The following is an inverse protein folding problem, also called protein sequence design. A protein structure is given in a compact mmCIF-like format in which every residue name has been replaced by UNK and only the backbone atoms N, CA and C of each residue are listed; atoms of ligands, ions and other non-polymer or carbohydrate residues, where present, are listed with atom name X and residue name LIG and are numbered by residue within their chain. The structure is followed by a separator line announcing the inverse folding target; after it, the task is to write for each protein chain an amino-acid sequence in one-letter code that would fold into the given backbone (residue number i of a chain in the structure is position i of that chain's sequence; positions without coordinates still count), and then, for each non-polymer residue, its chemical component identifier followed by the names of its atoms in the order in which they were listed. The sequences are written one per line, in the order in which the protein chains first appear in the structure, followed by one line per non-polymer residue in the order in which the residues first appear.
data_IF_360376812117
#
_entry.id   IF_360376812117
#
_cell.length_a   1.000
_cell.length_b   1.000
_cell.length_c   1.000
_cell.angle_alpha   90.00
_cell.angle_beta   90.00
_cell.angle_gamma   90.00
#
_symmetry.space_group_name_H-M   'P 1'
#
loop_
_entity.id
_entity.type
_entity.pdbx_description
1 polymer ?
#
# COMPACT_ATOMS: atom_id res chain seq x y z
N UNK A 1 -22.32 41.36 -8.61
CA UNK A 1 -22.28 39.89 -8.82
C UNK A 1 -21.48 40.04 -7.02
N UNK A 2 -22.33 39.16 -6.58
CA UNK A 2 -22.62 38.77 -5.05
C UNK A 2 -21.30 38.29 -4.27
N UNK A 3 -20.56 38.55 -3.45
CA UNK A 3 -19.37 37.78 -2.63
C UNK A 3 -19.47 36.59 -2.15
N UNK A 4 -21.00 37.01 -1.79
CA UNK A 4 -21.66 35.65 -0.80
C UNK A 4 -21.50 33.92 -1.66
N UNK A 5 -21.18 33.95 -3.11
CA UNK A 5 -20.69 33.16 -4.09
C UNK A 5 -19.14 32.56 -3.68
N UNK A 6 -18.52 33.46 -3.10
CA UNK A 6 -17.13 32.96 -3.48
C UNK A 6 -16.48 32.70 -1.91
N UNK A 7 -16.94 32.85 -0.74
CA UNK A 7 -16.61 32.51 0.66
C UNK A 7 -16.51 30.87 0.88
N UNK A 8 -15.27 30.59 0.03
CA UNK A 8 -15.53 29.15 0.65
C UNK A 8 -14.93 29.51 1.79
N UNK A 9 -15.09 27.90 2.97
CA UNK A 9 -14.69 27.56 4.21
C UNK A 9 -13.31 27.47 3.97
N UNK A 10 -12.64 27.97 4.71
CA UNK A 10 -11.22 27.75 4.76
C UNK A 10 -10.64 26.62 5.59
N UNK A 11 -11.50 26.35 6.90
CA UNK A 11 -11.84 24.78 7.40
C UNK A 11 -11.58 23.46 6.79
N UNK A 12 -12.41 23.17 5.52
CA UNK A 12 -12.08 22.47 3.95
C UNK A 12 -11.50 22.74 3.34
N UNK A 13 -11.47 23.84 2.58
CA UNK A 13 -10.57 24.26 1.37
C UNK A 13 -9.07 24.91 1.54
N UNK A 14 -8.83 25.11 3.25
CA UNK A 14 -7.84 25.51 3.33
C UNK A 14 -6.75 25.58 3.11
N UNK A 15 -5.73 25.91 2.54
CA UNK A 15 -4.12 25.71 1.90
C UNK A 15 -3.29 24.90 2.53
N UNK A 16 -3.91 25.21 4.11
CA UNK A 16 -2.94 24.27 5.23
C UNK A 16 -3.39 22.24 4.82
N UNK A 17 -4.64 22.69 5.09
CA UNK A 17 -5.25 21.21 4.30
C UNK A 17 -5.32 20.44 3.52
N UNK A 18 -4.99 21.29 2.33
CA UNK A 18 -4.81 20.84 1.01
C UNK A 18 -3.03 20.64 0.66
N UNK A 19 -2.33 21.28 1.29
CA UNK A 19 -1.03 21.20 1.55
C UNK A 19 -0.57 20.07 2.51
N UNK A 20 -1.28 19.75 3.54
CA UNK A 20 -0.91 18.27 4.50
C UNK A 20 -1.49 17.14 3.47
N UNK A 21 -2.80 17.14 3.08
CA UNK A 21 -3.19 16.35 2.49
C UNK A 21 -1.98 15.68 0.92
N UNK A 22 -1.49 17.01 0.07
CA UNK A 22 -0.38 16.96 -0.86
C UNK A 22 1.21 16.26 -0.49
N UNK A 23 1.11 16.57 0.75
CA UNK A 23 2.38 16.27 1.20
C UNK A 23 1.90 14.89 2.13
N UNK A 24 1.25 14.33 2.73
CA UNK A 24 0.79 13.08 3.17
C UNK A 24 0.72 12.06 2.11
N UNK A 25 -0.30 12.78 1.09
CA UNK A 25 0.05 11.43 -0.25
C UNK A 25 1.13 11.30 -0.81
N UNK A 26 1.91 12.01 -0.84
CA UNK A 26 3.58 11.64 -1.73
C UNK A 26 4.46 10.87 -0.70
N UNK A 27 4.27 11.70 0.55
CA UNK A 27 5.34 11.37 1.78
C UNK A 27 4.79 9.72 2.01
N UNK A 28 3.42 9.09 1.14
CA UNK A 28 2.62 7.63 1.78
C UNK A 28 3.93 7.17 0.55
N UNK A 29 3.35 7.06 -0.34
CA UNK A 29 4.45 6.45 -1.43
C UNK A 29 5.26 6.15 -1.08
N UNK A 30 6.35 7.40 -1.01
CA UNK A 30 7.68 7.31 -1.03
C UNK A 30 7.46 5.70 0.51
N UNK A 31 6.99 6.41 1.66
CA UNK A 31 7.24 5.39 2.70
C UNK A 31 7.24 3.46 2.35
N UNK A 32 5.73 3.60 1.70
CA UNK A 32 4.90 2.26 1.33
C UNK A 32 6.47 1.76 0.45
N UNK A 33 7.45 2.44 -0.53
CA UNK A 33 8.38 1.92 -1.27
C UNK A 33 9.54 1.32 -0.24
N UNK A 34 9.52 1.82 0.88
CA UNK A 34 10.93 2.07 1.82
C UNK A 34 11.15 1.18 2.93
N UNK A 35 9.63 1.23 3.37
CA UNK A 35 9.43 0.53 4.78
C UNK A 35 8.52 -0.33 4.49
N UNK A 36 8.76 -1.79 5.37
CA UNK A 36 7.73 -2.94 5.16
C UNK A 36 6.63 -2.52 6.53
N UNK A 37 6.71 -1.98 7.09
CA UNK A 37 5.78 -1.00 8.02
C UNK A 37 4.73 0.04 8.01
N UNK A 38 4.77 0.40 6.79
CA UNK A 38 3.98 1.02 5.88
C UNK A 38 2.52 0.80 6.20
N UNK A 39 1.88 -0.42 6.53
CA UNK A 39 0.56 -0.50 6.93
C UNK A 39 -0.08 -0.09 7.91
N UNK A 40 0.57 0.30 8.65
CA UNK A 40 -0.13 1.98 9.95
C UNK A 40 -0.03 2.96 9.41
N UNK A 41 0.70 3.50 8.51
CA UNK A 41 0.95 4.66 7.93
C UNK A 41 -0.31 5.07 6.28
N UNK A 42 -0.95 3.90 5.64
CA UNK A 42 -1.85 3.41 4.87
C UNK A 42 -3.31 3.16 5.24
N UNK A 43 -2.93 2.99 6.89
CA UNK A 43 -4.41 2.88 7.44
C UNK A 43 -4.64 4.70 7.60
N UNK A 44 -3.74 5.30 8.36
CA UNK A 44 -4.25 6.47 8.82
C UNK A 44 -4.29 7.26 7.56
N UNK A 45 -3.72 7.22 6.79
CA UNK A 45 -4.34 8.02 5.12
C UNK A 45 -5.63 7.43 4.81
N UNK A 46 -6.03 6.13 4.82
CA UNK A 46 -7.52 5.42 3.82
C UNK A 46 -8.70 6.31 5.49
N UNK A 47 -8.14 6.31 6.58
CA UNK A 47 -9.03 7.08 7.88
C UNK A 47 -9.11 8.55 7.51
N UNK A 48 -7.98 8.84 7.01
CA UNK A 48 -7.72 10.51 6.86
C UNK A 48 -8.88 10.44 5.21
N UNK A 49 -8.64 10.52 4.50
CA UNK A 49 -9.31 10.56 3.21
C UNK A 49 -10.75 9.89 3.93
N UNK A 50 -10.98 8.66 4.13
CA UNK A 50 -12.57 8.19 4.73
C UNK A 50 -13.22 9.82 5.56
N UNK A 51 -12.33 10.25 7.06
CA UNK A 51 -12.69 11.53 7.05
C UNK A 51 -13.27 12.57 6.54
N UNK A 52 -12.17 12.62 5.66
CA UNK A 52 -12.51 14.10 4.33
C UNK A 52 -14.24 13.42 3.69
N UNK A 53 -14.27 12.38 3.23
CA UNK A 53 -15.17 11.95 2.40
C UNK A 53 -16.56 12.42 3.41
N UNK A 54 -16.44 12.05 4.54
CA UNK A 54 -17.66 11.63 5.62
C UNK A 54 -18.31 13.02 6.01
N UNK A 55 -16.97 14.07 6.05
CA UNK A 55 -17.11 15.39 6.18
C UNK A 55 -17.95 16.28 5.43
N UNK A 56 -17.46 15.54 4.00
CA UNK A 56 -18.16 16.32 2.65
C UNK A 56 -19.77 16.21 2.88
N UNK A 57 -19.60 14.70 3.03
CA UNK A 57 -21.64 14.01 3.21
C UNK A 57 -22.05 14.79 4.11
N UNK A 58 -21.72 15.10 5.35
CA UNK A 58 -22.39 16.08 6.59
C UNK A 58 -22.86 17.23 6.08
N UNK A 59 -21.55 18.41 5.33
CA UNK A 59 -21.90 19.07 4.94
C UNK A 59 -23.17 19.57 3.75
N UNK A 60 -22.46 18.63 3.13
CA UNK A 60 -24.10 18.18 1.48
C UNK A 60 -25.68 18.28 2.78
N UNK A 61 -25.63 17.28 3.83
CA UNK A 61 -26.83 16.90 4.30
C UNK A 61 -27.24 18.50 4.92
N UNK A 62 -26.51 19.14 5.55
CA UNK A 62 -26.63 20.43 6.02
C UNK A 62 -26.96 21.69 5.11
N UNK A 63 -27.03 21.12 3.50
CA UNK A 63 -26.73 22.46 2.79
C UNK A 63 -25.73 23.39 3.01
N UNK A 64 -24.86 23.22 3.65
CA UNK A 64 -23.64 24.23 3.55
C UNK A 64 -22.57 24.16 2.74
N UNK A 65 -21.81 22.37 1.84
CA UNK A 65 -20.94 22.42 1.26
C UNK A 65 -21.44 23.14 -0.16
N UNK A 66 -20.90 24.33 -0.96
CA UNK A 66 -20.84 24.74 -1.76
C UNK A 66 -20.40 23.42 -3.09
N UNK A 67 -21.23 23.90 -4.36
CA UNK A 67 -20.72 22.78 -5.57
C UNK A 67 -18.80 22.77 -5.48
N UNK A 68 -17.90 24.13 -5.69
CA UNK A 68 -16.80 24.53 -5.50
C UNK A 68 -16.12 23.84 -4.23
N UNK A 69 -16.66 23.80 -3.54
CA UNK A 69 -16.16 22.51 -2.12
C UNK A 69 -16.47 21.27 -2.57
N UNK A 70 -17.38 20.88 -3.07
CA UNK A 70 -17.09 19.47 -3.65
C UNK A 70 -16.06 19.01 -4.79
N UNK A 71 -16.45 20.37 -5.09
CA UNK A 71 -15.06 19.70 -6.49
C UNK A 71 -13.92 19.51 -6.10
N UNK A 72 -13.51 20.27 -5.24
CA UNK A 72 -12.20 20.46 -4.02
C UNK A 72 -11.95 19.16 -3.89
N UNK A 73 -13.16 18.86 -2.55
CA UNK A 73 -13.06 17.72 -1.68
C UNK A 73 -12.52 16.58 -2.74
N UNK A 74 -13.74 16.21 -3.76
CA UNK A 74 -13.58 15.14 -4.78
C UNK A 74 -12.40 15.28 -5.39
N UNK A 75 -11.73 16.41 -5.81
CA UNK A 75 -10.02 16.42 -6.39
C UNK A 75 -9.14 15.77 -5.08
N UNK A 76 -9.19 16.33 -4.44
CA UNK A 76 -8.39 15.83 -2.69
C UNK A 76 -8.30 14.35 -2.39
N UNK A 77 -10.07 13.69 -2.76
CA UNK A 77 -9.92 12.58 -2.30
C UNK A 77 -9.58 11.31 -3.63
N UNK A 78 -9.42 12.26 -4.68
CA UNK A 78 -8.88 11.13 -6.19
C UNK A 78 -7.20 11.30 -5.95
N UNK A 79 -7.20 11.98 -5.32
CA UNK A 79 -5.72 12.31 -5.46
C UNK A 79 -4.82 11.25 -3.91
N UNK A 80 -5.62 11.32 -3.45
CA UNK A 80 -5.63 10.24 -2.09
C UNK A 80 -5.51 8.69 -2.62
N UNK A 81 -7.01 8.34 -3.10
CA UNK A 81 -7.27 7.32 -4.11
C UNK A 81 -5.90 6.93 -4.80
N UNK A 82 -5.81 7.58 -5.95
CA UNK A 82 -4.39 7.29 -6.49
C UNK A 82 -3.20 6.89 -5.73
N UNK A 83 -2.86 7.91 -4.79
CA UNK A 83 -1.31 7.66 -3.51
C UNK A 83 -1.77 6.04 -2.97
N UNK A 84 -2.50 6.24 -2.42
CA UNK A 84 -3.24 4.36 -1.63
C UNK A 84 -3.03 3.12 -3.22
N UNK A 85 -3.65 3.27 -4.21
CA UNK A 85 -3.88 2.52 -5.57
C UNK A 85 -2.10 2.28 -5.39
N UNK A 86 -1.19 3.36 -5.94
CA UNK A 86 0.45 3.03 -5.91
C UNK A 86 0.78 2.48 -5.37
N UNK A 87 0.41 3.04 -3.80
CA UNK A 87 1.05 2.35 -2.53
C UNK A 87 0.48 0.91 -2.31
N UNK A 88 -0.67 0.44 -2.17
CA UNK A 88 -0.84 -1.04 -2.42
C UNK A 88 -0.27 -1.90 -3.65
N UNK A 89 -0.13 -0.94 -4.88
CA UNK A 89 0.47 -1.52 -6.19
C UNK A 89 2.28 -2.04 -5.66
N UNK A 90 2.99 -1.36 -5.29
CA UNK A 90 4.04 -1.11 -4.49
C UNK A 90 4.40 -2.61 -3.53
N UNK A 91 3.68 -2.60 -2.14
CA UNK A 91 3.29 -2.99 -1.27
C UNK A 91 3.30 -4.39 -1.94
N UNK A 92 2.41 -4.57 -2.47
CA UNK A 92 2.12 -6.11 -3.55
C UNK A 92 3.16 -6.92 -4.11
N UNK A 93 4.14 -5.51 -4.75
CA UNK A 93 5.25 -5.67 -5.63
C UNK A 93 6.28 -6.64 -4.07
N UNK A 94 6.17 -5.78 -3.31
CA UNK A 94 7.48 -5.92 -1.79
C UNK A 94 7.24 -7.42 -1.56
N UNK A 95 6.00 -7.40 -0.95
CA UNK A 95 5.23 -8.46 -1.04
C UNK A 95 5.64 -10.25 -1.41
N UNK A 96 5.38 -10.03 -2.53
CA UNK A 96 5.86 -11.14 -3.51
C UNK A 96 7.51 -11.35 -4.15
N UNK A 97 7.92 -10.39 -3.08
CA UNK A 97 9.81 -10.95 -3.64
C UNK A 97 10.20 -11.19 -2.73
N UNK A 98 9.27 -10.64 -1.40
CA UNK A 98 10.38 -11.54 -0.05
C UNK A 98 9.39 -12.43 -0.23
N UNK A 99 8.33 -13.10 -0.18
CA UNK A 99 8.08 -14.35 -0.53
C UNK A 99 8.55 -15.43 -1.40
N UNK A 100 8.94 -15.43 -2.44
CA UNK A 100 10.10 -15.73 -3.56
C UNK A 100 11.34 -16.24 -3.12
N UNK A 101 11.83 -15.04 -2.30
CA UNK A 101 12.93 -15.35 -1.36
C UNK A 101 13.24 -16.39 -0.50
N UNK A 102 11.66 -16.30 0.29
CA UNK A 102 11.51 -17.95 1.77
C UNK A 102 11.50 -18.77 0.80
N UNK A 103 10.43 -19.00 0.05
CA UNK A 103 10.15 -20.42 -0.67
C UNK A 103 11.27 -20.67 -1.07
N UNK A 104 12.05 -19.77 -1.73
CA UNK A 104 13.48 -21.27 -2.32
C UNK A 104 14.55 -21.49 -1.48
N UNK A 105 14.30 -20.63 -0.28
CA UNK A 105 15.13 -21.17 1.01
C UNK A 105 14.79 -22.64 1.73
N UNK A 106 13.34 -22.28 2.19
CA UNK A 106 12.32 -23.50 2.87
C UNK A 106 12.87 -24.93 1.95
N UNK A 107 12.70 -24.66 0.42
CA UNK A 107 12.70 -25.58 -0.29
C UNK A 107 14.33 -26.37 -0.20
N UNK A 108 15.47 -25.72 -0.13
CA UNK A 108 16.72 -26.37 0.35
C UNK A 108 16.86 -26.71 1.57
N UNK A 109 15.77 -26.59 2.90
CA UNK A 109 16.15 -26.97 4.18
C UNK A 109 15.77 -28.10 4.63
N UNK A 110 15.23 -28.59 3.57
CA UNK A 110 14.82 -30.11 4.11
C UNK A 110 13.63 -29.78 5.37
N UNK A 111 13.63 -28.99 6.44
CA UNK A 111 13.25 -28.69 7.51
C UNK A 111 11.47 -28.49 7.97
N UNK A 112 10.84 -29.46 7.78
CA UNK A 112 9.75 -30.04 7.61
C UNK A 112 8.93 -29.67 9.27
N UNK A 113 9.72 -29.16 10.12
CA UNK A 113 8.65 -29.05 11.99
C UNK A 113 7.94 -27.97 12.09
N UNK A 114 8.24 -26.53 11.22
CA UNK A 114 7.45 -25.45 12.04
C UNK A 114 6.42 -25.05 11.33
N UNK A 115 5.26 -25.26 12.54
CA UNK A 115 4.09 -24.39 12.32
C UNK A 115 3.43 -22.64 12.91
N UNK A 116 4.73 -22.35 13.48
CA UNK A 116 4.61 -21.08 14.63
C UNK A 116 4.68 -19.86 13.42
N UNK A 117 4.49 -19.61 12.46
CA UNK A 117 4.75 -18.13 11.63
C UNK A 117 3.03 -17.36 10.81
N UNK A 118 2.82 -17.99 10.81
CA UNK A 118 1.35 -17.57 10.05
C UNK A 118 0.65 -16.37 10.69
N UNK A 119 0.65 -16.02 11.77
CA UNK A 119 -0.50 -14.78 12.54
C UNK A 119 -0.04 -13.51 12.13
N UNK A 120 1.00 -13.14 11.46
CA UNK A 120 0.63 -12.05 10.90
C UNK A 120 0.40 -11.65 9.76
N UNK A 121 -0.72 -12.55 8.57
CA UNK A 121 -1.56 -12.50 7.78
C UNK A 121 -2.71 -12.10 7.33
N UNK A 122 -3.27 -12.57 8.53
CA UNK A 122 -4.81 -11.94 8.54
C UNK A 122 -4.76 -10.52 8.49
N UNK A 123 -4.16 -9.46 9.39
CA UNK A 123 -4.46 -7.88 9.54
C UNK A 123 -4.15 -7.00 7.83
N UNK A 124 -3.27 -7.73 6.94
CA UNK A 124 -3.42 -7.59 5.55
C UNK A 124 -3.92 -6.94 4.80
N UNK A 125 -4.94 -8.20 4.84
CA UNK A 125 -6.18 -8.59 4.24
C UNK A 125 -7.29 -7.43 4.83
N UNK A 126 -7.44 -7.01 5.60
CA UNK A 126 -8.26 -5.88 6.23
C UNK A 126 -7.99 -4.73 5.84
N UNK A 127 -6.62 -4.02 6.00
CA UNK A 127 -6.11 -2.75 5.42
C UNK A 127 -6.47 -2.73 3.54
N UNK A 128 -6.24 -3.77 2.69
CA UNK A 128 -6.59 -3.43 1.60
C UNK A 128 -8.41 -3.47 1.31
N UNK A 129 -9.14 -4.31 1.86
CA UNK A 129 -10.73 -4.31 1.97
C UNK A 129 -10.92 -2.90 2.34
N UNK A 130 -10.49 -2.61 3.03
CA UNK A 130 -11.05 -0.92 4.39
C UNK A 130 -11.02 0.19 3.11
N UNK A 131 -9.54 0.04 2.19
CA UNK A 131 -9.09 0.84 1.22
C UNK A 131 -9.74 0.72 0.04
N UNK A 132 -10.34 -0.36 -0.06
CA UNK A 132 -10.85 -1.02 -1.33
C UNK A 132 -12.53 -0.45 -1.25
N UNK A 133 -12.86 -0.32 0.01
CA UNK A 133 -14.40 -0.19 0.13
C UNK A 133 -14.18 1.63 0.42
N UNK A 134 -13.17 2.49 1.03
CA UNK A 134 -13.12 3.74 0.48
C UNK A 134 -13.38 4.05 -0.62
N UNK A 135 -12.19 3.58 -1.19
CA UNK A 135 -12.07 3.85 -3.23
C UNK A 135 -13.59 4.16 -4.06
N UNK A 136 -14.04 3.14 -3.63
CA UNK A 136 -15.44 2.84 -4.04
C UNK A 136 -16.54 3.72 -3.55
N UNK A 137 -16.54 4.54 -1.95
CA UNK A 137 -17.58 4.98 -1.49
C UNK A 137 -17.23 6.45 -2.56
N UNK A 138 -15.57 6.96 -2.11
CA UNK A 138 -15.45 7.89 -2.89
C UNK A 138 -15.52 8.36 -4.69
N UNK A 139 -15.79 7.42 -4.95
CA UNK A 139 -15.58 7.10 -6.50
C UNK A 139 -17.60 7.24 -6.69
N UNK A 140 -18.15 6.86 -5.93
CA UNK A 140 -19.52 7.23 -5.87
C UNK A 140 -19.76 8.35 -5.60
N UNK A 141 -19.68 8.90 -4.61
CA UNK A 141 -19.60 10.32 -3.84
C UNK A 141 -19.27 11.49 -5.15
N UNK A 142 -18.14 11.18 -6.04
CA UNK A 142 -17.74 11.83 -7.43
C UNK A 142 -18.86 11.56 -8.00
N UNK A 143 -19.35 10.57 -8.73
CA UNK A 143 -20.39 9.92 -9.59
C UNK A 143 -21.34 10.73 -9.23
N UNK A 144 -22.23 11.07 -7.78
CA UNK A 144 -23.12 11.19 -7.86
C UNK A 144 -23.33 12.84 -7.60
N UNK A 145 -21.66 13.58 -7.14
CA UNK A 145 -21.69 14.83 -7.42
C UNK A 145 -21.95 15.59 -8.79
N UNK A 146 -21.19 15.16 -9.91
CA UNK A 146 -21.30 15.03 -11.32
C UNK A 146 -22.82 14.81 -11.85
N UNK A 147 -23.20 13.65 -11.34
CA UNK A 147 -24.67 13.48 -12.08
C UNK A 147 -25.51 14.50 -11.78
N UNK A 148 -25.63 15.11 -10.48
CA UNK A 148 -26.71 16.34 -9.97
C UNK A 148 -26.03 17.42 -9.20
N UNK A 149 -25.21 18.17 -10.14
CA UNK A 149 -24.56 19.36 -9.48
C UNK A 149 -25.05 20.97 -9.41
N UNK A 150 -26.36 20.53 -9.24
CA UNK A 150 -27.91 21.18 -9.38
C UNK A 150 -28.31 21.32 -7.43
N UNK A 151 -27.75 20.24 -7.05
CA UNK A 151 -28.00 20.15 -5.43
C UNK A 151 -27.09 20.69 -4.72
N UNK A 152 -26.09 21.04 -4.83
CA UNK A 152 -25.28 21.84 -4.30
C UNK A 152 -24.77 23.51 -4.57
N UNK A 153 -25.90 24.04 -5.00
CA UNK A 153 -26.03 25.10 -5.37
C UNK A 153 -27.36 26.22 -5.60
N UNK A 154 -28.35 26.27 -4.18
CA UNK A 154 -29.39 26.61 -4.43
C UNK A 154 -29.12 28.29 -5.34
N UNK A 155 -28.06 28.98 -5.02
CA UNK A 155 -27.67 30.25 -5.22
C UNK A 155 -27.53 31.05 -6.69
N UNK A 156 -27.35 30.39 -7.84
CA UNK A 156 -27.15 30.62 -8.90
C UNK A 156 -26.05 30.72 -9.96
N UNK A 157 -25.19 30.69 -8.83
CA UNK A 157 -23.63 30.98 -9.01
C UNK A 157 -23.18 30.08 -9.86
N UNK A 158 -23.57 29.12 -10.01
CA UNK A 158 -23.52 27.57 -10.47
C UNK A 158 -22.30 28.33 -12.32
N UNK A 159 -23.25 29.34 -13.14
CA UNK A 159 -23.21 29.65 -14.53
C UNK A 159 -21.47 30.33 -14.51
N UNK A 160 -20.85 30.57 -13.64
CA UNK A 160 -19.88 31.41 -13.74
C UNK A 160 -18.57 30.44 -13.00
N UNK A 161 -19.06 28.81 -12.92
CA UNK A 161 -17.97 27.85 -12.31
C UNK A 161 -17.35 27.56 -13.55
N UNK A 162 -15.87 27.19 -13.86
CA UNK A 162 -15.14 27.11 -15.13
C UNK A 162 -14.66 25.55 -13.87
N UNK A 163 -14.39 24.40 -14.49
CA UNK A 163 -13.45 23.37 -14.01
C UNK A 163 -12.12 23.71 -15.00
N UNK A 164 -11.28 22.82 -14.09
CA UNK A 164 -9.75 22.76 -15.14
C UNK A 164 -9.75 21.72 -15.19
N UNK A 165 -9.47 21.32 -16.49
CA UNK A 165 -9.26 19.92 -16.77
C UNK A 165 -8.33 19.70 -17.66
N UNK A 166 -6.84 19.63 -17.15
CA UNK A 166 -5.51 20.27 -17.77
C UNK A 166 -5.16 21.10 -18.19
N UNK A 167 -5.19 21.81 -19.52
CA UNK A 167 -5.23 23.45 -19.72
C UNK A 167 -6.68 23.56 -20.17
N UNK A 168 -7.62 23.02 -20.06
CA UNK A 168 -8.80 23.35 -20.77
C UNK A 168 -9.50 24.08 -19.18
N UNK A 169 -10.56 24.99 -20.22
CA UNK A 169 -11.54 25.65 -19.43
C UNK A 169 -12.55 25.31 -19.72
N UNK A 170 -13.75 24.71 -18.90
CA UNK A 170 -14.76 23.81 -19.11
C UNK A 170 -15.75 24.96 -18.13
N UNK A 171 -16.75 25.03 -18.65
CA UNK A 171 -18.34 25.73 -17.81
C UNK A 171 -18.88 23.85 -17.30
N UNK A 172 -18.79 24.08 -15.83
CA UNK A 172 -19.20 23.03 -15.07
C UNK A 172 -20.81 22.62 -15.75
N UNK A 173 -21.64 23.40 -15.96
CA UNK A 173 -22.95 23.61 -16.00
C UNK A 173 -23.21 22.47 -17.28
N UNK A 174 -22.79 22.25 -18.57
CA UNK A 174 -22.82 21.39 -19.41
C UNK A 174 -22.23 20.54 -19.71
N UNK A 175 -21.03 21.26 -20.75
CA UNK A 175 -19.59 20.04 -21.00
C UNK A 175 -19.22 20.00 -19.94
N UNK A 176 -18.73 20.45 -18.82
CA UNK A 176 -18.03 19.84 -17.80
C UNK A 176 -18.75 18.98 -17.70
N UNK A 177 -20.43 18.58 -17.06
CA UNK A 177 -20.67 17.54 -16.62
C UNK A 177 -20.69 16.53 -17.44
N UNK A 178 -20.79 16.35 -18.84
CA UNK A 178 -20.76 15.59 -18.91
C UNK A 178 -19.39 14.88 -19.52
N UNK A 179 -18.55 15.72 -19.30
CA UNK A 179 -16.96 15.54 -19.42
C UNK A 179 -16.75 14.35 -18.07
N UNK A 180 -16.83 15.42 -16.98
CA UNK A 180 -16.54 15.11 -15.47
C UNK A 180 -17.21 13.19 -14.75
N UNK A 181 -18.78 13.39 -15.75
CA UNK A 181 -19.21 11.64 -15.46
C UNK A 181 -19.08 11.09 -16.17
N UNK A 182 -18.62 11.01 -17.96
CA UNK A 182 -18.27 10.44 -18.59
C UNK A 182 -16.66 9.94 -17.70
N UNK A 183 -15.73 10.79 -17.37
CA UNK A 183 -14.42 10.13 -17.45
C UNK A 183 -14.22 9.53 -15.61
N UNK A 184 -15.19 9.83 -14.63
CA UNK A 184 -15.48 9.37 -13.67
C UNK A 184 -15.82 8.16 -13.59
N UNK A 185 -17.32 7.62 -14.30
CA UNK A 185 -17.62 6.73 -14.94
C UNK A 185 -16.52 5.56 -15.54
N UNK A 186 -15.68 5.57 -16.32
CA UNK A 186 -15.00 4.85 -16.86
C UNK A 186 -13.99 4.65 -16.22
N UNK A 187 -13.33 5.40 -15.29
CA UNK A 187 -12.42 5.32 -14.13
C UNK A 187 -12.79 4.04 -12.97
N UNK A 188 -14.48 4.56 -12.43
CA UNK A 188 -15.17 4.04 -11.65
C UNK A 188 -15.18 2.06 -12.48
N UNK A 189 -15.73 1.83 -13.59
CA UNK A 189 -16.05 0.67 -14.02
C UNK A 189 -14.43 0.02 -14.31
N UNK A 190 -12.87 0.90 -14.63
CA UNK A 190 -11.74 -0.08 -14.64
C UNK A 190 -11.48 -0.11 -13.37
N UNK A 191 -12.17 0.36 -12.22
CA UNK A 191 -11.13 0.28 -10.81
C UNK A 191 -11.83 -0.96 -10.64
N UNK A 192 -13.42 -0.97 -10.35
CA UNK A 192 -14.64 -1.93 -9.75
C UNK A 192 -13.44 -3.69 -10.76
N UNK A 193 -13.39 -3.56 -12.40
CA UNK A 193 -12.79 -4.44 -12.94
C UNK A 193 -11.86 -5.44 -12.41
N UNK A 194 -11.30 -4.32 -11.94
CA UNK A 194 -9.90 -4.53 -11.52
C UNK A 194 -9.81 -5.18 -9.99
N UNK A 195 -10.75 -4.48 -9.40
CA UNK A 195 -10.94 -4.95 -7.78
C UNK A 195 -11.62 -6.65 -7.82
N UNK A 196 -12.70 -6.59 -8.67
CA UNK A 196 -13.41 -8.17 -9.08
C UNK A 196 -12.60 -9.24 -9.33
N UNK A 197 -11.55 -8.39 -10.31
CA UNK A 197 -10.27 -9.70 -10.64
C UNK A 197 -9.53 -10.26 -9.34
N UNK A 198 -9.22 -8.85 -9.35
CA UNK A 198 -8.45 -9.21 -7.69
C UNK A 198 -8.79 -10.25 -6.77
N UNK A 199 -10.18 -9.87 -6.28
CA UNK A 199 -10.76 -10.38 -5.25
C UNK A 199 -11.10 -11.89 -6.17
N UNK A 200 -11.48 -12.16 -7.24
CA UNK A 200 -11.63 -13.46 -8.03
C UNK A 200 -10.31 -14.32 -7.57
N UNK A 201 -9.13 -13.77 -8.22
CA UNK A 201 -7.91 -14.49 -8.08
C UNK A 201 -7.69 -15.00 -6.51
N UNK A 202 -7.88 -14.02 -5.95
CA UNK A 202 -7.77 -14.35 -3.88
C UNK A 202 -8.66 -15.20 -4.02
N UNK A 203 -9.98 -15.00 -4.08
CA UNK A 203 -10.89 -16.58 -3.79
C UNK A 203 -10.72 -17.86 -4.13
N UNK A 204 -10.34 -17.67 -5.59
CA UNK A 204 -9.72 -18.69 -6.54
C UNK A 204 -8.63 -19.78 -5.92
N UNK A 205 -7.89 -18.89 -5.02
CA UNK A 205 -6.58 -18.89 -4.55
C UNK A 205 -6.59 -20.22 -3.74
N UNK A 206 -7.82 -19.78 -2.32
CA UNK A 206 -8.50 -19.81 -1.20
C UNK A 206 -9.03 -21.12 -1.27
N UNK A 207 -9.86 -21.59 -2.35
CA UNK A 207 -10.63 -22.43 -2.57
C UNK A 207 -9.52 -23.67 -3.13
N UNK A 208 -8.48 -23.34 -3.85
CA UNK A 208 -7.54 -24.49 -3.76
C UNK A 208 -6.59 -24.99 -2.79
N UNK A 209 -6.43 -23.85 -2.04
CA UNK A 209 -5.63 -24.40 -0.46
C UNK A 209 -6.86 -25.11 0.24
N UNK A 210 -8.03 -24.83 0.43
CA UNK A 210 -9.14 -25.35 1.20
C UNK A 210 -9.42 -26.69 0.79
N UNK A 211 -8.84 -27.16 -0.94
CA UNK A 211 -9.58 -28.50 -1.51
C UNK A 211 -7.79 -29.43 -0.85
N UNK A 212 -6.63 -28.37 -0.79
CA UNK A 212 -5.56 -29.33 -0.64
C UNK A 212 -5.80 -29.47 0.45
N UNK A 213 -5.84 -28.92 1.59
CA UNK A 213 -5.92 -28.78 3.42
C UNK A 213 -6.74 -30.38 3.70
N UNK A 214 -7.96 -30.47 2.73
CA UNK A 214 -9.15 -31.89 2.74
C UNK A 214 -8.64 -32.65 1.97
N UNK A 215 -6.75 -32.93 2.08
CA UNK A 215 -6.65 -33.98 1.47
C UNK A 215 -7.54 -35.13 1.87
N UNK A 216 -7.25 -36.75 0.62
CA UNK A 216 -8.39 -37.58 0.93
C UNK A 216 -7.83 -38.12 2.47
N UNK A 217 -8.91 -38.43 3.24
CA UNK A 217 -9.07 -38.50 4.71
C UNK A 217 -8.05 -39.66 4.57
N UNK A 218 -7.33 -39.34 5.77
CA UNK A 218 -6.08 -40.05 6.45
C UNK A 218 -6.54 -41.73 6.50
N UNK A 219 -5.91 -42.43 5.49
CA UNK A 219 -6.33 -44.03 5.38
C UNK A 219 -6.67 -44.60 7.06
N UNK A 220 -7.58 -44.57 7.47
CA UNK A 220 -8.52 -45.26 8.30
C UNK A 220 -7.41 -46.30 8.76
N UNK A 221 -5.95 -46.19 9.71
CA UNK A 221 -5.32 -47.19 10.22
C UNK A 221 -6.62 -48.23 11.10
N UNK A 222 -7.27 -49.08 9.70
CA UNK A 222 -7.79 -50.20 10.51
C UNK A 222 -7.02 -50.59 11.81
N UNK A 223 -6.14 -50.38 12.73
CA UNK A 223 -5.83 -51.08 13.84
C UNK A 223 -6.84 -52.08 14.29
N UNK A 224 -5.79 -53.61 13.19
CA UNK A 224 -6.44 -54.44 13.99
C UNK A 224 -6.25 -54.61 15.53
N UNK A 225 -6.35 -54.77 16.23
CA UNK A 225 -6.66 -54.68 17.83
C UNK A 225 -5.98 -56.44 18.13
N UNK A 226 -4.91 -56.89 17.21
CA UNK A 226 -4.38 -57.83 17.76
C UNK A 226 -4.08 -57.74 19.24
N UNK A 227 -4.90 -58.09 20.11
CA UNK A 227 -4.64 -58.60 21.95
C UNK A 227 -3.53 -59.48 21.88
N UNK A 228 -2.73 -58.83 22.05
CA UNK A 228 -1.20 -59.35 22.44
C UNK A 228 -1.25 -59.55 24.28
N UNK A 229 -1.93 -60.66 24.34
CA UNK A 229 -1.56 -61.05 25.58
C UNK A 229 -0.30 -60.64 26.19
N UNK A 230 0.50 -60.15 27.28
CA UNK A 230 1.27 -59.78 28.08
C UNK A 230 1.22 -60.88 29.18
N UNK A 231 2.33 -61.72 29.49
CA UNK A 231 2.61 -62.91 31.13
C UNK A 231 3.63 -61.47 31.72
N UNK A 232 3.83 -60.96 32.34
CA UNK A 232 4.08 -61.04 33.77
C UNK A 232 5.63 -59.86 33.60
N UNK A 233 5.84 -59.37 35.14
CA UNK A 233 7.48 -58.27 34.86
C UNK A 233 8.16 -59.43 35.20
N UNK A 234 9.42 -58.88 34.66
CA UNK A 234 10.62 -59.39 35.26
C UNK A 234 11.54 -57.67 35.31
N UNK A 235 11.97 -57.66 36.38
CA UNK A 235 12.78 -56.81 36.83
C UNK A 235 14.05 -56.52 36.24
N UNK A 236 15.28 -56.14 35.27
CA UNK A 236 16.31 -56.04 35.17
C UNK A 236 16.89 -54.53 35.33
N UNK A 237 17.82 -54.34 36.06
CA UNK A 237 18.51 -52.66 36.01
C UNK A 237 19.37 -52.35 35.32
N UNK A 238 20.51 -51.28 35.31
CA UNK A 238 20.37 -50.75 33.86
C UNK A 238 21.86 -51.14 33.99
N UNK A 239 22.39 -50.72 32.66
CA UNK A 239 24.21 -50.75 32.30
C UNK A 239 24.34 -49.49 31.63
N UNK A 240 25.41 -49.17 31.83
CA UNK A 240 25.83 -48.06 31.87
C UNK A 240 26.93 -48.31 30.23
N UNK A 241 27.17 -47.31 30.09
CA UNK A 241 28.63 -47.28 28.83
C UNK A 241 28.50 -47.97 27.42
N UNK A 242 28.81 -47.20 26.30
CA UNK A 242 29.73 -46.97 25.39
C UNK A 242 29.89 -45.34 24.51
N UNK A 243 30.71 -45.20 24.98
CA UNK A 243 30.99 -44.38 23.41
C UNK A 243 31.51 -45.04 22.68
N UNK A 244 31.29 -44.87 21.22
CA UNK A 244 31.53 -44.94 20.02
C UNK A 244 32.69 -44.03 19.39
N UNK A 245 33.56 -43.58 19.30
CA UNK A 245 34.06 -42.41 18.29
C UNK A 245 34.47 -43.36 17.43
N UNK A 246 33.45 -43.39 16.48
CA UNK A 246 34.62 -43.76 14.84
C UNK A 246 34.67 -42.34 14.00
N UNK A 247 36.57 -42.38 14.91
CA UNK A 247 37.32 -41.75 13.95
C UNK A 247 37.56 -42.49 12.36
N UNK A 248 37.02 -42.02 11.20
CA UNK A 248 37.42 -42.60 10.40
C UNK A 248 38.36 -41.90 9.76
N UNK A 249 39.74 -42.37 9.38
CA UNK A 249 40.87 -41.98 8.64
C UNK A 249 40.88 -41.54 7.56
N UNK A 250 40.66 -40.97 6.96
CA UNK A 250 41.14 -40.49 5.03
C UNK A 250 42.20 -39.87 5.13
N UNK A 251 42.87 -40.67 4.00
CA UNK A 251 44.11 -40.32 3.31
C UNK A 251 43.91 -39.04 2.64
N UNK A 252 44.70 -37.88 3.10
CA UNK A 252 44.83 -37.17 2.18
C UNK A 252 45.86 -36.99 0.86
N UNK A 253 45.71 -36.77 -0.40
CA UNK A 253 45.98 -37.06 -1.80
C UNK A 253 46.25 -35.42 -2.02
N UNK A 254 47.82 -35.03 -1.70
CA UNK A 254 48.35 -33.74 -2.34
C UNK A 254 48.21 -33.43 -3.56
N UNK A 255 46.77 -32.88 -4.50
CA UNK A 255 46.65 -32.24 -5.50
C UNK A 255 47.51 -31.08 -5.19
N UNK A 256 48.39 -31.40 -6.78
CA UNK A 256 49.21 -29.75 -6.79
C UNK A 256 48.58 -28.83 -6.90
N UNK A 257 48.51 -27.61 -6.21
CA UNK A 257 48.40 -26.25 -6.30
C UNK A 257 49.07 -25.50 -7.46
N UNK A 258 47.78 -25.08 -8.55
CA UNK A 258 47.65 -24.63 -9.34
C UNK A 258 47.75 -23.02 -9.00
N UNK A 259 48.72 -21.83 -9.56
CA UNK A 259 48.83 -20.47 -8.85
C UNK A 259 47.35 -19.78 -9.34
N UNK A 260 47.09 -19.58 -8.26
CA UNK A 260 45.08 -18.48 -8.22
C UNK A 260 45.03 -17.74 -9.16
N UNK A 261 44.48 -16.96 -10.04
CA UNK A 261 44.61 -16.08 -10.83
C UNK A 261 44.34 -14.96 -9.33
N UNK A 262 45.31 -13.89 -9.77
CA UNK A 262 45.56 -12.61 -9.26
C UNK A 262 43.21 -12.19 -9.17
N UNK A 263 42.72 -12.19 -8.79
CA UNK A 263 41.66 -11.46 -8.78
C UNK A 263 41.81 -9.86 -8.86
N UNK A 264 42.36 -9.17 -9.78
CA UNK A 264 41.81 -7.73 -10.03
C UNK A 264 40.91 -7.47 -9.44
N UNK A 265 41.24 -6.44 -8.56
CA UNK A 265 39.96 -6.08 -7.85
C UNK A 265 39.76 -4.99 -8.72
N UNK A 266 38.32 -5.15 -9.15
CA UNK A 266 37.53 -4.18 -10.09
C UNK A 266 37.32 -2.84 -9.43
N UNK A 267 37.57 -1.51 -9.93
CA UNK A 267 36.97 -0.95 -9.22
C UNK A 267 35.74 -1.07 -8.94
N UNK A 268 35.10 -0.27 -7.63
CA UNK A 268 33.49 -0.51 -7.37
C UNK A 268 33.15 1.12 -7.92
N UNK A 269 32.84 0.68 -9.53
CA UNK A 269 32.31 1.91 -9.63
C UNK A 269 30.44 1.11 -10.35
N UNK A 270 29.89 1.30 -9.25
CA UNK A 270 28.41 1.38 -9.63
C UNK A 270 27.40 1.01 -8.34
N UNK A 271 27.78 2.85 -7.34
CA UNK A 271 26.65 3.28 -6.59
C UNK A 271 25.10 3.58 -7.04
N UNK A 272 25.35 3.87 -8.48
CA UNK A 272 24.15 4.37 -9.35
C UNK A 272 23.38 2.84 -10.10
N UNK A 273 23.89 1.79 -10.23
CA UNK A 273 23.33 0.82 -10.98
C UNK A 273 22.51 -0.14 -10.04
N UNK A 274 22.41 0.55 -8.78
CA UNK A 274 21.09 -0.50 -8.32
C UNK A 274 20.05 -0.47 -8.14
N UNK A 275 19.57 0.71 -8.44
CA UNK A 275 17.85 1.13 -8.34
C UNK A 275 17.42 0.72 -9.02
N UNK A 276 16.34 0.10 -8.76
CA UNK A 276 15.09 -0.88 -9.65
C UNK A 276 15.29 0.33 -10.49
N UNK A 277 15.08 -0.17 -11.68
CA UNK A 277 14.28 1.05 -12.85
C UNK A 277 13.09 1.17 -13.00
N UNK A 278 12.40 -0.17 -12.25
CA UNK A 278 10.91 0.02 -12.59
C UNK A 278 10.60 0.94 -11.06
N UNK A 279 11.38 0.74 -10.24
CA UNK A 279 10.49 1.56 -8.72
C UNK A 279 11.25 3.58 -9.31
N UNK A 280 12.03 3.67 -10.29
CA UNK A 280 12.46 5.56 -11.05
C UNK A 280 10.98 5.12 -11.68
N UNK A 281 10.91 4.41 -12.71
CA UNK A 281 9.59 4.57 -13.37
C UNK A 281 8.42 4.69 -12.42
N UNK A 282 7.50 3.95 -11.49
CA UNK A 282 6.42 4.25 -10.83
C UNK A 282 6.88 5.62 -10.22
N UNK A 283 7.67 5.92 -9.17
CA UNK A 283 7.91 7.42 -8.95
C UNK A 283 8.18 8.47 -9.86
N UNK A 284 8.55 8.44 -10.63
CA UNK A 284 8.72 9.56 -12.21
C UNK A 284 6.97 9.38 -12.39
N UNK A 285 6.31 8.27 -12.79
CA UNK A 285 5.07 8.04 -13.51
C UNK A 285 3.98 9.24 -12.14
N UNK A 286 4.50 8.39 -10.93
CA UNK A 286 3.30 9.16 -10.17
C UNK A 286 4.20 10.93 -9.51
N UNK A 287 5.00 11.23 -9.46
CA UNK A 287 5.42 12.78 -9.51
C UNK A 287 4.48 13.35 -10.60
N UNK A 288 4.78 12.60 -11.75
CA UNK A 288 4.24 13.73 -13.12
C UNK A 288 2.54 14.04 -12.53
N UNK A 289 1.64 12.62 -12.04
CA UNK A 289 0.57 12.79 -12.26
C UNK A 289 0.00 13.28 -10.91
N UNK A 290 1.01 13.17 -9.77
CA UNK A 290 0.88 13.84 -8.68
C UNK A 290 0.66 15.64 -9.19
N UNK A 291 1.86 16.01 -9.82
CA UNK A 291 1.95 17.51 -9.89
C UNK A 291 0.78 18.16 -10.93
N UNK A 292 0.09 16.88 -11.14
CA UNK A 292 -0.85 17.72 -12.17
C UNK A 292 -1.76 17.79 -11.18
N UNK A 293 -2.22 16.54 -10.75
CA UNK A 293 -3.68 16.99 -9.80
C UNK A 293 -3.53 18.12 -8.59
N UNK A 294 -2.24 18.56 -8.21
CA UNK A 294 -1.86 19.80 -7.84
C UNK A 294 -2.37 20.82 -8.55
N UNK A 295 -1.41 20.99 -9.52
CA UNK A 295 -1.27 22.19 -10.12
C UNK A 295 -3.19 22.36 -10.80
N UNK A 296 -3.80 21.18 -11.28
CA UNK A 296 -5.05 21.32 -11.82
C UNK A 296 -5.79 21.87 -10.53
N UNK A 297 -6.05 21.65 -9.45
CA UNK A 297 -6.66 22.16 -8.40
C UNK A 297 -5.94 23.85 -7.63
N UNK A 298 -4.62 23.72 -7.31
CA UNK A 298 -4.38 25.10 -7.67
C UNK A 298 -5.43 26.23 -8.81
N UNK A 299 -5.20 25.70 -10.15
CA UNK A 299 -5.58 26.42 -11.22
C UNK A 299 -7.23 27.00 -10.75
N UNK A 300 -7.70 25.40 -10.27
CA UNK A 300 -9.31 25.44 -10.16
C UNK A 300 -9.64 26.46 -9.55
N UNK A 301 -9.26 26.66 -8.13
CA UNK A 301 -9.25 27.46 -7.04
C UNK A 301 -8.80 28.87 -7.48
N UNK A 302 -7.40 29.10 -8.06
CA UNK A 302 -7.48 30.21 -8.33
C UNK A 302 -8.34 31.64 -9.16
N UNK A 303 -8.65 30.14 -10.42
CA UNK A 303 -9.62 30.55 -11.17
C UNK A 303 -11.08 31.10 -10.82
N UNK A 304 -11.26 30.63 -9.86
CA UNK A 304 -12.76 30.68 -8.68
C UNK A 304 -12.93 31.77 -7.60
N UNK A 305 -11.66 32.37 -7.94
CA UNK A 305 -11.01 33.43 -6.31
C UNK A 305 -11.33 32.70 -4.76
N UNK A 306 -11.58 31.59 -4.94
CA UNK A 306 -11.87 30.79 -3.69
C UNK A 306 -10.73 30.75 -2.63
N UNK A 307 -9.49 31.68 -2.93
CA UNK A 307 -8.49 30.85 -2.23
C UNK A 307 -8.15 32.38 -1.04
N UNK A 308 -8.50 32.73 0.38
CA UNK A 308 -8.39 33.62 0.92
C UNK A 308 -7.24 33.68 1.52
N UNK A 309 -6.01 32.95 1.68
CA UNK A 309 -4.89 33.15 1.69
C UNK A 309 -4.70 32.81 3.30
N UNK A 310 -5.71 32.78 3.99
CA UNK A 310 -5.91 32.50 5.58
C UNK A 310 -5.71 31.24 6.04
N UNK A 311 -4.59 31.38 7.20
CA UNK A 311 -4.66 30.07 8.15
C UNK A 311 -5.73 29.79 9.19
N UNK A 312 -6.19 29.18 8.88
CA UNK A 312 -7.56 28.25 10.15
C UNK A 312 -6.72 27.52 11.06
N UNK A 313 -6.91 27.21 11.88
CA UNK A 313 -6.67 26.37 13.14
C UNK A 313 -6.95 25.06 12.68
N UNK A 314 -7.88 24.60 11.70
CA UNK A 314 -7.71 23.20 11.74
C UNK A 314 -6.66 23.01 10.48
N UNK A 315 -6.90 24.02 9.39
CA UNK A 315 -5.34 23.78 8.56
C UNK A 315 -3.80 23.68 9.50
N UNK A 316 -3.41 23.79 10.74
CA UNK A 316 -2.28 23.71 11.53
C UNK A 316 -2.74 21.80 11.92
N UNK A 317 -3.78 21.88 12.36
CA UNK A 317 -3.79 20.43 12.95
C UNK A 317 -3.82 19.45 11.63
N UNK A 318 -4.22 19.59 10.40
CA UNK A 318 -3.75 18.85 9.64
C UNK A 318 -2.49 19.02 8.82
N UNK A 319 -1.94 19.69 9.09
CA UNK A 319 -0.36 19.82 9.00
C UNK A 319 0.53 18.91 10.20
N UNK A 320 -0.12 19.26 11.13
CA UNK A 320 0.96 18.19 12.38
C UNK A 320 0.53 16.52 11.51
N UNK A 321 -0.86 16.47 11.72
CA UNK A 321 -0.97 14.78 10.94
C UNK A 321 -0.41 14.00 10.16
N UNK A 322 0.79 15.46 9.38
CA UNK A 322 1.71 14.74 8.51
C UNK A 322 3.00 14.59 8.92
N UNK A 323 3.33 14.81 10.42
CA UNK A 323 4.38 14.64 10.96
C UNK A 323 4.76 13.27 11.62
N UNK A 324 4.19 12.73 11.69
CA UNK A 324 4.46 11.13 11.57
C UNK A 324 4.46 10.89 10.34
N UNK A 325 3.95 10.42 9.56
CA UNK A 325 5.02 9.94 8.43
C UNK A 325 5.89 10.32 7.94
N UNK A 326 5.86 12.01 7.76
CA UNK A 326 7.30 12.56 7.58
C UNK A 326 8.42 11.62 8.58
N UNK A 327 8.65 11.89 9.73
CA UNK A 327 9.03 10.52 10.73
C UNK A 327 9.35 9.64 10.77
N UNK A 328 8.51 9.21 10.08
CA UNK A 328 8.46 7.68 9.48
C UNK A 328 9.22 7.41 8.09
N UNK A 329 8.96 8.47 7.35
CA UNK A 329 10.19 8.55 6.17
C UNK A 329 11.62 8.72 6.22
N UNK A 330 11.79 9.80 7.22
CA UNK A 330 13.12 10.12 7.95
C UNK A 330 13.27 9.03 8.48
N UNK A 331 13.21 8.57 9.24
CA UNK A 331 13.38 7.00 9.89
C UNK A 331 13.69 6.32 8.91
N UNK A 332 12.92 5.51 7.61
CA UNK A 332 13.20 4.48 6.61
C UNK A 332 13.92 4.59 6.05
N UNK A 333 14.61 6.36 5.52
CA UNK A 333 15.80 6.65 4.63
C UNK A 333 16.87 6.79 5.84
N UNK A 334 17.22 6.71 7.23
CA UNK A 334 18.12 6.38 7.83
C UNK A 334 18.59 4.86 8.24
N UNK A 335 17.83 4.08 7.76
CA UNK A 335 18.29 3.04 8.50
C UNK A 335 18.16 2.47 6.90
N UNK A 336 17.39 2.23 5.88
CA UNK A 336 17.43 1.60 4.46
C UNK A 336 19.12 2.96 3.50
N UNK A 337 19.19 3.74 3.63
CA UNK A 337 19.48 4.58 2.54
C UNK A 337 19.40 4.90 1.23
N UNK A 338 20.20 5.46 0.54
CA UNK A 338 19.90 5.33 -0.74
C UNK A 338 20.37 3.81 -1.64
N UNK A 339 21.24 3.04 -0.49
CA UNK A 339 21.54 1.74 -0.83
C UNK A 339 20.32 1.06 -0.66
N UNK A 340 20.20 -0.08 -2.26
CA UNK A 340 19.67 -1.28 -2.41
C UNK A 340 20.10 -2.22 -1.33
N UNK A 341 19.15 -2.52 -0.79
CA UNK A 341 18.95 -3.89 0.10
C UNK A 341 19.83 -4.70 -0.34
N UNK A 342 21.35 -4.88 -0.06
CA UNK A 342 22.38 -5.78 -0.35
C UNK A 342 21.97 -6.97 0.66
N UNK A 343 20.99 -7.72 0.19
CA UNK A 343 20.83 -8.68 0.95
C UNK A 343 22.18 -10.04 1.22
N UNK A 344 23.36 -9.74 0.69
CA UNK A 344 24.69 -10.20 1.29
C UNK A 344 25.35 -10.23 2.62
N UNK A 345 24.31 -10.94 3.60
CA UNK A 345 24.83 -11.50 4.59
C UNK A 345 25.07 -11.48 5.99
N UNK A 346 23.94 -11.98 6.24
CA UNK A 346 23.05 -12.51 7.48
C UNK A 346 23.98 -14.14 8.12
N UNK A 347 25.09 -13.83 7.66
CA UNK A 347 25.31 -15.64 7.99
C UNK A 347 26.30 -15.47 9.12
N UNK A 348 26.05 -13.85 9.95
CA UNK A 348 27.78 -13.65 11.27
C UNK A 348 27.60 -13.97 12.25
N UNK A 349 26.27 -14.77 12.62
CA UNK A 349 26.00 -15.33 13.95
C UNK A 349 25.79 -16.49 14.40
N UNK A 350 26.64 -17.42 13.86
CA UNK A 350 26.20 -18.82 14.15
C UNK A 350 27.47 -19.45 14.23
N UNK A 351 28.75 -18.54 14.87
CA UNK A 351 29.70 -19.35 15.75
C UNK A 351 29.84 -18.86 17.23
N UNK A 352 29.56 -19.71 18.01
CA UNK A 352 29.74 -18.90 19.54
C UNK A 352 28.86 -20.47 20.00
#
# INVERSE_FOLDING_TARGET
MDSSCRTSDSDISGIGVRSSFYLQSFLLVILVDRSTDASTSLWTFTAASFGLTIAAVIQYAKQQLTLLEALQVSNLVWLANFGIFVALASYSRHKRNTRRKHGGKKAKSGVTGGRRLERGHESDYGVKTASMVQTLLSMALTLYMWAVPETFEPSGCFNTLNYVLFVWRIPVRHSGRIVGLTFSAILTCVYVVITLHEYWISYRKRQRKAKKTRGPPPPVLTFSSSVRHEPGPSFTTPSPYQNENLQTFSPSLSISQSPMPMKFNRPNRKLWSNIDPMFIGILFFESVVFLYLIVSNEILLRDNHADTGEFGFGQILALVVVLPVLLSVIGAFRENGFRPRSHTGSKKYRRG
#
